data_IF_249600355769
#
_entry.id   IF_249600355769
#
_cell.length_a   1.000
_cell.length_b   1.000
_cell.length_c   1.000
_cell.angle_alpha   90.00
_cell.angle_beta   90.00
_cell.angle_gamma   90.00
#
_symmetry.space_group_name_H-M   'P 1'
#
loop_
_entity.id
_entity.type
_entity.pdbx_description
1 polymer ?
#
# COMPACT_ATOMS: atom_id res chain seq x y z
N UNK A 1 13.19 -57.22 -7.40
CA UNK A 1 12.81 -55.87 -6.51
C UNK A 1 13.07 -54.67 -6.19
N UNK A 2 14.66 -54.42 -6.41
CA UNK A 2 15.81 -53.23 -6.05
C UNK A 2 15.48 -52.00 -7.70
N UNK A 3 14.96 -52.49 -8.61
CA UNK A 3 14.78 -50.98 -9.79
C UNK A 3 13.84 -50.21 -9.52
N UNK A 4 12.32 -50.19 -8.93
CA UNK A 4 11.29 -49.58 -8.48
C UNK A 4 11.14 -48.60 -7.49
N UNK A 5 12.61 -49.03 -6.18
CA UNK A 5 12.63 -47.95 -5.44
C UNK A 5 13.64 -46.93 -5.80
N UNK A 6 14.62 -46.94 -6.63
CA UNK A 6 15.41 -45.99 -7.37
C UNK A 6 14.49 -45.05 -8.11
N UNK A 7 13.42 -45.14 -8.64
CA UNK A 7 12.40 -44.45 -9.18
C UNK A 7 12.19 -43.46 -8.15
N UNK A 8 11.16 -44.08 -7.10
CA UNK A 8 10.51 -43.35 -6.03
C UNK A 8 11.63 -42.48 -5.46
N UNK A 9 12.48 -42.46 -5.18
CA UNK A 9 13.45 -41.49 -4.17
C UNK A 9 13.62 -40.66 -5.55
N UNK A 10 14.15 -40.84 -6.13
CA UNK A 10 14.47 -39.57 -7.15
C UNK A 10 13.05 -38.61 -7.68
N UNK A 11 12.19 -39.40 -7.31
CA UNK A 11 10.90 -38.54 -7.64
C UNK A 11 10.37 -37.39 -6.43
N UNK A 12 10.65 -38.24 -4.78
CA UNK A 12 10.77 -37.42 -3.63
C UNK A 12 12.32 -36.69 -3.93
N UNK A 13 13.15 -36.52 -4.34
CA UNK A 13 13.92 -35.62 -4.52
C UNK A 13 14.32 -34.47 -5.28
N UNK A 14 13.29 -34.98 -6.50
CA UNK A 14 12.68 -33.78 -7.58
C UNK A 14 11.89 -33.08 -6.76
N UNK A 15 10.67 -33.64 -6.10
CA UNK A 15 9.65 -32.96 -5.60
C UNK A 15 10.61 -31.49 -4.35
N UNK A 16 10.76 -32.42 -3.82
CA UNK A 16 12.50 -31.45 -2.51
C UNK A 16 12.96 -30.11 -3.55
N UNK A 17 13.76 -30.64 -4.06
CA UNK A 17 14.31 -29.68 -4.76
C UNK A 17 13.54 -28.16 -6.14
N UNK A 18 12.83 -28.63 -6.06
CA UNK A 18 11.93 -28.15 -6.84
C UNK A 18 10.76 -26.65 -6.06
N UNK A 19 10.45 -27.16 -4.56
CA UNK A 19 9.92 -26.30 -3.80
C UNK A 19 11.06 -24.84 -3.39
N UNK A 20 12.26 -25.17 -3.69
CA UNK A 20 13.27 -24.40 -3.20
C UNK A 20 13.53 -23.33 -4.13
N UNK A 21 12.86 -23.24 -5.29
CA UNK A 21 13.11 -22.56 -6.93
C UNK A 21 12.00 -21.77 -6.86
N UNK A 22 11.72 -20.94 -6.13
CA UNK A 22 10.58 -19.69 -6.26
C UNK A 22 10.64 -19.49 -7.69
N UNK A 23 9.14 -19.92 -7.92
CA UNK A 23 9.19 -19.77 -9.46
C UNK A 23 9.03 -18.19 -9.67
N UNK A 24 9.91 -18.09 -11.01
CA UNK A 24 9.92 -16.43 -11.38
C UNK A 24 8.93 -15.61 -12.26
N UNK A 25 8.11 -15.95 -12.29
CA UNK A 25 6.72 -15.39 -12.03
C UNK A 25 5.87 -14.86 -10.62
N UNK A 26 6.30 -15.07 -9.70
CA UNK A 26 6.21 -14.40 -8.64
C UNK A 26 7.13 -13.00 -8.26
N UNK A 27 7.82 -12.77 -9.04
CA UNK A 27 9.11 -11.39 -9.09
C UNK A 27 8.59 -10.21 -9.92
N UNK A 28 7.33 -10.68 -10.51
CA UNK A 28 6.78 -9.56 -11.63
C UNK A 28 6.75 -7.67 -10.97
N UNK A 29 6.65 -7.68 -9.58
CA UNK A 29 6.79 -6.10 -8.91
C UNK A 29 7.65 -5.90 -8.22
N UNK A 30 9.34 -5.78 -8.80
CA UNK A 30 10.46 -5.77 -8.01
C UNK A 30 10.38 -3.91 -8.29
N UNK A 31 9.41 -2.84 -7.67
CA UNK A 31 9.30 -2.00 -7.97
C UNK A 31 10.85 -0.94 -7.85
N UNK A 32 11.51 -0.41 -9.08
CA UNK A 32 12.47 0.26 -8.70
C UNK A 32 12.65 1.65 -8.42
N UNK A 33 11.34 2.39 -8.11
CA UNK A 33 11.35 4.05 -7.82
C UNK A 33 10.26 3.64 -6.52
N UNK A 34 10.88 3.44 -5.08
CA UNK A 34 9.93 3.61 -4.04
C UNK A 34 9.74 5.11 -3.49
N UNK A 35 10.09 6.17 -4.04
CA UNK A 35 9.99 7.28 -4.05
C UNK A 35 8.63 8.13 -4.71
N UNK A 36 8.97 8.14 -6.24
CA UNK A 36 7.91 8.50 -6.93
C UNK A 36 6.39 7.31 -6.58
N UNK A 37 6.32 6.11 -6.17
CA UNK A 37 4.95 5.66 -5.73
C UNK A 37 4.60 5.97 -4.45
N UNK A 38 5.39 6.88 -3.42
CA UNK A 38 4.97 7.58 -2.07
C UNK A 38 4.66 8.73 -2.65
N UNK A 39 4.87 9.79 -3.25
CA UNK A 39 4.94 10.52 -4.01
C UNK A 39 3.54 10.61 -5.21
N UNK A 40 2.96 9.74 -6.27
CA UNK A 40 2.08 9.58 -6.60
C UNK A 40 0.77 9.54 -5.17
N UNK A 41 1.00 8.05 -4.48
CA UNK A 41 -0.18 8.39 -3.22
C UNK A 41 -0.29 9.71 -2.73
N UNK A 42 0.47 11.00 -2.35
CA UNK A 42 0.70 11.59 -1.73
C UNK A 42 -0.07 12.81 -2.77
N UNK A 43 0.01 12.87 -3.72
CA UNK A 43 -0.37 13.70 -4.75
C UNK A 43 -1.83 13.65 -5.38
N UNK A 44 -1.97 12.05 -5.13
CA UNK A 44 -3.99 11.30 -5.35
C UNK A 44 -4.49 12.52 -4.25
N UNK A 45 -3.99 11.88 -3.11
CA UNK A 45 -4.83 12.40 -1.70
C UNK A 45 -4.79 14.13 -2.20
N UNK A 46 -3.33 14.59 -2.06
CA UNK A 46 -3.96 16.02 -2.28
C UNK A 46 -4.61 16.40 -3.15
N UNK A 47 -4.63 15.71 -4.57
CA UNK A 47 -5.97 16.22 -5.30
C UNK A 47 -7.65 15.76 -4.95
N UNK A 48 -7.59 15.00 -3.79
CA UNK A 48 -8.60 14.63 -3.47
C UNK A 48 -9.66 15.51 -2.27
N UNK A 49 -8.57 16.56 -2.06
CA UNK A 49 -8.42 17.54 -0.79
C UNK A 49 -8.81 19.08 -1.45
N UNK A 50 -9.47 19.77 -0.75
CA UNK A 50 -9.27 21.06 -1.39
C UNK A 50 -8.02 21.79 -1.90
N UNK A 51 -7.83 21.70 -2.66
CA UNK A 51 -9.27 22.99 -3.94
C UNK A 51 -9.55 21.87 -4.69
N UNK A 52 -9.25 21.03 -4.90
CA UNK A 52 -9.41 19.81 -6.49
C UNK A 52 -10.95 19.30 -5.99
N UNK A 53 -11.24 18.66 -4.90
CA UNK A 53 -12.45 17.74 -4.13
C UNK A 53 -12.64 16.91 -5.02
N UNK A 54 -11.67 16.47 -5.72
CA UNK A 54 -11.90 14.84 -6.38
C UNK A 54 -12.01 13.74 -5.19
N UNK A 55 -13.41 13.86 -4.76
CA UNK A 55 -13.65 12.48 -3.71
C UNK A 55 -13.30 11.21 -4.36
N UNK A 56 -13.32 10.71 -5.68
CA UNK A 56 -13.10 8.75 -5.84
C UNK A 56 -11.89 9.07 -5.92
N UNK A 57 -10.93 10.10 -6.37
CA UNK A 57 -9.50 9.66 -6.28
C UNK A 57 -8.92 9.21 -4.72
N UNK A 58 -9.54 10.02 -3.48
CA UNK A 58 -9.43 9.17 -1.99
C UNK A 58 -9.56 7.98 -1.83
N UNK A 59 -9.92 6.84 -2.96
CA UNK A 59 -10.25 5.37 -2.89
C UNK A 59 -9.12 4.86 -3.60
N UNK A 60 -8.40 5.87 -4.17
CA UNK A 60 -7.14 4.82 -5.06
C UNK A 60 -5.97 5.56 -4.55
N UNK A 61 -6.11 6.53 -3.66
CA UNK A 61 -5.61 7.56 -3.26
C UNK A 61 -3.84 6.83 -2.33
N UNK A 62 -4.27 5.67 -1.65
CA UNK A 62 -3.37 4.88 -0.76
C UNK A 62 -2.78 3.60 -1.66
N UNK A 63 -3.18 2.90 -2.90
CA UNK A 63 -3.09 2.20 -3.70
C UNK A 63 -1.56 2.18 -3.53
N UNK A 64 -1.01 3.32 -3.73
CA UNK A 64 0.96 3.46 -3.98
C UNK A 64 1.42 2.94 -2.86
N UNK A 65 0.52 3.96 -1.84
CA UNK A 65 1.34 3.22 -0.48
C UNK A 65 1.67 2.18 0.15
N UNK A 66 0.16 0.99 -0.48
CA UNK A 66 0.07 -0.06 -0.44
C UNK A 66 1.04 -1.30 -0.94
N UNK A 67 1.21 -0.68 -2.50
CA UNK A 67 2.24 -1.57 -2.95
C UNK A 67 3.77 -1.33 -2.38
N UNK A 68 3.80 -0.05 -1.71
CA UNK A 68 5.01 -0.13 -0.93
C UNK A 68 5.33 -1.19 0.51
N UNK A 69 4.71 -1.31 1.29
CA UNK A 69 4.25 -1.79 2.26
C UNK A 69 4.38 -3.54 1.69
N UNK A 70 3.75 -3.87 0.64
CA UNK A 70 3.80 -5.58 0.15
C UNK A 70 5.18 -5.78 -0.67
N UNK A 71 5.92 -4.40 -0.99
CA UNK A 71 7.01 -5.16 -1.90
C UNK A 71 8.11 -5.77 -0.67
N UNK A 72 8.49 -7.25 -1.07
CA UNK A 72 9.37 -8.03 -0.09
C UNK A 72 10.09 -7.52 0.58
N UNK A 73 11.63 -6.63 -0.60
CA UNK A 73 12.79 -5.88 -0.38
C UNK A 73 12.87 -4.91 0.79
N UNK A 74 14.20 -5.12 1.40
CA UNK A 74 14.44 -4.53 2.34
C UNK A 74 14.37 -3.27 2.87
N UNK A 75 13.81 -2.62 3.52
CA UNK A 75 13.97 -0.73 3.41
C UNK A 75 15.11 -0.27 3.83
N UNK A 76 15.94 0.55 3.13
CA UNK A 76 17.08 1.26 4.00
C UNK A 76 16.51 2.68 4.80
N UNK A 77 17.42 2.76 5.86
CA UNK A 77 16.83 4.14 6.63
C UNK A 77 16.70 5.29 6.32
N UNK A 78 17.66 5.69 4.72
CA UNK A 78 17.37 7.00 3.89
C UNK A 78 15.50 6.87 3.03
N UNK A 79 15.22 5.31 3.39
CA UNK A 79 13.67 5.84 1.84
C UNK A 79 12.78 6.02 3.63
N UNK A 80 13.11 5.82 4.41
CA UNK A 80 12.23 6.57 5.85
C UNK A 80 12.31 7.84 5.41
N UNK A 81 13.68 9.04 5.84
CA UNK A 81 13.82 10.19 5.20
C UNK A 81 12.92 10.70 4.12
N UNK A 82 13.10 9.99 3.16
CA UNK A 82 12.79 10.51 1.35
C UNK A 82 11.06 10.23 1.67
N UNK A 83 10.79 9.68 2.28
CA UNK A 83 9.20 9.03 2.41
C UNK A 83 8.92 10.63 3.26
N UNK A 84 9.52 10.54 4.25
CA UNK A 84 8.89 11.82 5.06
C UNK A 84 9.32 13.08 4.84
N UNK A 85 10.22 13.22 3.64
CA UNK A 85 10.40 14.77 2.89
C UNK A 85 9.08 14.77 1.91
N UNK A 86 8.74 13.64 1.33
CA UNK A 86 7.38 13.31 0.59
C UNK A 86 6.20 14.09 1.30
N UNK A 87 6.17 13.11 2.94
CA UNK A 87 5.25 13.80 3.93
C UNK A 87 4.88 15.24 3.89
N UNK A 88 6.28 15.82 4.63
CA UNK A 88 6.49 17.41 4.60
C UNK A 88 6.14 18.22 3.16
N UNK A 89 6.26 18.32 1.95
CA UNK A 89 5.89 18.95 1.31
C UNK A 89 4.70 18.68 0.97
N UNK A 90 4.03 17.88 1.13
CA UNK A 90 2.24 17.17 1.23
C UNK A 90 1.81 18.18 2.38
N UNK A 91 1.87 18.29 3.36
CA UNK A 91 1.86 18.80 4.64
C UNK A 91 1.71 20.83 3.93
N UNK A 92 3.21 20.88 3.59
CA UNK A 92 3.73 22.40 2.85
C UNK A 92 2.19 23.27 2.20
N UNK A 93 1.72 21.86 0.98
CA UNK A 93 1.26 22.40 -0.32
C UNK A 93 -0.19 22.36 0.90
N UNK A 94 -1.03 21.13 1.60
CA UNK A 94 -2.17 20.88 1.85
C UNK A 94 -2.17 22.58 3.38
N UNK A 95 -1.15 22.72 4.06
CA UNK A 95 -1.21 23.92 5.22
C UNK A 95 -0.68 25.91 4.86
N UNK A 96 -0.53 25.80 3.05
CA UNK A 96 0.12 27.03 2.80
C UNK A 96 -0.51 28.43 3.03
N UNK A 97 -2.03 28.04 3.39
CA UNK A 97 -2.54 29.00 4.05
C UNK A 97 -2.83 29.50 4.71
N UNK A 98 -2.02 28.76 5.85
CA UNK A 98 -1.93 29.10 7.64
C UNK A 98 -0.25 30.39 7.79
N UNK A 99 0.09 30.76 6.47
CA UNK A 99 1.22 31.68 6.20
C UNK A 99 0.41 33.61 6.40
N UNK A 100 -1.16 33.21 6.01
CA UNK A 100 -1.66 34.57 5.03
C UNK A 100 -1.91 35.33 6.75
N UNK A 101 -2.01 35.02 7.92
CA UNK A 101 -2.23 35.52 9.27
C UNK A 101 -1.41 36.76 9.71
N UNK A 102 -0.55 36.60 9.78
CA UNK A 102 0.84 36.71 10.04
C UNK A 102 2.19 36.30 9.59
N UNK A 103 3.25 37.17 9.50
CA UNK A 103 4.99 36.68 9.26
C UNK A 103 5.20 35.54 9.99
N UNK A 104 4.97 35.78 11.79
CA UNK A 104 5.38 35.15 12.43
C UNK A 104 4.95 33.32 12.04
N UNK A 105 3.50 33.01 11.67
CA UNK A 105 3.12 32.15 11.60
C UNK A 105 3.53 31.62 10.42
N UNK A 106 4.59 31.51 9.27
CA UNK A 106 5.11 31.09 8.62
C UNK A 106 6.04 30.54 9.34
N UNK A 107 6.93 30.79 10.33
CA UNK A 107 7.92 29.53 11.24
C UNK A 107 6.75 28.33 11.83
N UNK A 108 5.43 28.51 12.45
CA UNK A 108 4.56 28.02 13.01
C UNK A 108 4.29 26.70 11.47
N UNK A 109 3.98 27.46 10.69
CA UNK A 109 3.88 26.41 8.92
C UNK A 109 4.27 25.63 8.91
N UNK A 110 5.90 25.71 8.64
CA UNK A 110 6.81 25.08 8.60
C UNK A 110 7.29 23.99 9.60
N UNK A 111 7.28 24.04 10.91
CA UNK A 111 7.59 23.23 11.91
C UNK A 111 6.29 22.36 11.99
N UNK A 112 5.22 23.15 12.23
CA UNK A 112 3.77 21.55 12.09
C UNK A 112 4.02 21.05 10.64
N UNK A 113 4.46 21.39 9.62
CA UNK A 113 4.45 20.42 8.18
C UNK A 113 5.57 19.26 8.01
N UNK A 114 6.65 19.85 9.27
CA UNK A 114 8.17 18.97 10.03
C UNK A 114 7.14 17.99 10.48
N UNK A 115 6.45 18.72 11.75
CA UNK A 115 5.91 17.44 12.49
C UNK A 115 4.97 16.32 11.70
N UNK A 116 4.07 16.81 10.86
CA UNK A 116 3.92 15.96 10.59
C UNK A 116 3.47 14.99 9.38
N UNK A 117 5.08 15.58 8.92
CA UNK A 117 5.77 14.66 7.15
C UNK A 117 5.96 13.81 8.09
N UNK A 118 6.23 12.98 9.57
CA UNK A 118 6.89 12.08 9.54
C UNK A 118 5.51 10.71 9.71
N UNK A 119 4.59 11.15 9.67
CA UNK A 119 2.93 10.43 9.99
C UNK A 119 3.11 9.59 8.32
N UNK A 120 3.48 10.03 7.38
CA UNK A 120 4.00 9.02 5.84
C UNK A 120 4.61 7.88 6.45
N UNK A 121 5.84 8.25 6.69
CA UNK A 121 6.62 7.04 7.30
C UNK A 121 6.17 6.42 8.15
N UNK A 122 5.61 6.66 9.50
CA UNK A 122 5.12 6.01 10.50
C UNK A 122 4.06 5.16 10.00
N UNK A 123 3.29 5.61 8.86
CA UNK A 123 2.01 4.97 8.77
C UNK A 123 2.82 3.69 7.69
N UNK A 124 3.92 3.49 6.60
CA UNK A 124 4.35 2.65 5.94
C UNK A 124 5.23 1.82 7.13
N UNK A 125 5.95 2.31 7.67
CA UNK A 125 6.77 1.46 8.77
C UNK A 125 5.63 1.03 9.95
N UNK A 126 4.62 1.30 10.28
CA UNK A 126 4.36 0.20 11.37
C UNK A 126 2.99 -0.65 10.30
N UNK A 127 2.57 -0.14 9.38
CA UNK A 127 1.66 -1.18 8.51
C UNK A 127 2.73 -2.53 8.17
N UNK A 128 3.84 -2.22 7.75
CA UNK A 128 5.04 -3.02 7.47
C UNK A 128 5.08 -4.28 8.79
N UNK A 129 5.02 -3.25 9.62
CA UNK A 129 5.75 -4.32 10.79
C UNK A 129 4.44 -5.18 11.29
N UNK A 130 3.17 -4.79 10.82
CA UNK A 130 1.83 -5.51 11.33
C UNK A 130 1.63 -6.45 10.23
N UNK A 131 1.74 -6.60 9.00
CA UNK A 131 1.88 -7.26 8.07
C UNK A 131 3.05 -8.70 8.24
N UNK A 132 4.92 -8.28 8.73
CA UNK A 132 5.15 -8.99 8.79
C UNK A 132 5.92 -9.08 9.75
N UNK A 133 5.64 -9.23 10.68
CA UNK A 133 5.99 -9.95 12.03
C UNK A 133 4.64 -9.99 12.59
N UNK A 134 3.47 -9.44 12.73
CA UNK A 134 2.03 -10.06 13.10
C UNK A 134 1.23 -11.17 12.38
N UNK A 135 1.72 -11.50 10.86
CA UNK A 135 1.17 -12.12 9.94
C UNK A 135 0.14 -11.91 9.57
N UNK A 136 -0.75 -10.39 10.04
CA UNK A 136 -1.87 -9.65 9.92
C UNK A 136 -2.22 -9.65 8.85
N UNK A 137 -3.73 -10.11 8.04
CA UNK A 137 -3.92 -9.68 6.70
C UNK A 137 -3.84 -8.08 6.55
N UNK A 138 -2.89 -7.10 5.04
CA UNK A 138 -2.64 -6.16 4.58
C UNK A 138 -3.79 -4.77 4.82
N UNK A 139 -4.98 -5.79 4.59
CA UNK A 139 -6.09 -5.00 4.64
C UNK A 139 -6.64 -4.26 5.92
N UNK A 140 -6.53 -5.00 7.08
CA UNK A 140 -6.97 -4.78 7.95
C UNK A 140 -6.21 -3.59 8.98
N UNK A 141 -4.70 -4.47 8.56
CA UNK A 141 -3.57 -3.68 9.35
C UNK A 141 -3.51 -2.10 8.93
N UNK A 142 -3.68 -1.76 7.29
CA UNK A 142 -3.33 -0.63 6.29
C UNK A 142 -4.83 0.28 7.04
N UNK A 143 -5.93 -0.37 7.15
CA UNK A 143 -7.31 0.30 7.78
C UNK A 143 -6.94 0.76 8.77
N UNK A 144 -6.68 -0.51 9.97
CA UNK A 144 -6.14 0.20 11.88
C UNK A 144 -5.35 1.06 11.87
N UNK A 145 -4.07 1.24 11.04
CA UNK A 145 -3.03 1.83 11.51
C UNK A 145 -3.37 3.57 11.16
N UNK A 146 -3.60 3.38 9.46
CA UNK A 146 -3.83 4.65 9.27
C UNK A 146 -5.31 5.33 10.00
N UNK A 147 -6.69 4.62 10.55
CA UNK A 147 -7.12 5.24 11.31
C UNK A 147 -6.91 5.80 12.82
N UNK A 148 -5.62 4.64 13.45
CA UNK A 148 -4.96 5.27 14.56
C UNK A 148 -4.22 6.47 14.79
N UNK A 149 -3.15 5.79 13.24
CA UNK A 149 -2.75 7.19 13.44
C UNK A 149 -3.18 8.49 13.09
N UNK A 150 -4.80 8.68 12.32
CA UNK A 150 -5.44 10.31 12.31
C UNK A 150 -5.64 10.49 13.92
N UNK A 151 -6.43 9.24 14.66
CA UNK A 151 -6.63 9.67 16.46
C UNK A 151 -5.49 9.84 16.85
N UNK A 152 -4.55 9.67 16.96
CA UNK A 152 -2.84 9.91 17.33
C UNK A 152 -2.86 11.18 17.11
N UNK A 153 -2.85 11.60 15.43
CA UNK A 153 -3.09 13.23 15.00
C UNK A 153 -3.76 13.98 15.61
N UNK A 154 -5.24 13.53 15.76
CA UNK A 154 -6.39 14.17 16.52
C UNK A 154 -5.60 14.77 17.59
N UNK A 155 -5.19 14.31 18.55
CA UNK A 155 -5.06 14.29 19.89
C UNK A 155 -3.39 14.46 20.75
N UNK A 156 -2.72 14.51 19.51
CA UNK A 156 -1.17 14.66 20.06
C UNK A 156 -0.39 16.10 20.13
N UNK A 157 0.04 16.52 21.13
CA UNK A 157 0.45 18.48 20.88
C UNK A 157 -0.94 19.47 20.47
N UNK A 158 -1.71 18.72 21.54
CA UNK A 158 -3.18 19.70 20.96
C UNK A 158 -4.10 19.17 19.61
N UNK A 159 -3.49 18.36 19.35
CA UNK A 159 -4.64 17.58 18.38
C UNK A 159 -4.87 19.06 16.97
N UNK A 160 -4.28 18.03 15.54
CA UNK A 160 -4.96 18.40 14.46
C UNK A 160 -5.43 17.53 13.13
N UNK A 161 -6.48 17.72 12.93
CA UNK A 161 -7.29 16.41 12.28
C UNK A 161 -7.98 17.30 10.67
N UNK A 162 -6.65 18.17 10.09
CA UNK A 162 -6.66 18.81 9.11
C UNK A 162 -6.50 17.67 8.19
N UNK A 163 -6.54 17.59 6.83
CA UNK A 163 -6.79 16.72 5.56
C UNK A 163 -7.05 15.05 6.09
N UNK A 164 -7.73 14.60 6.94
CA UNK A 164 -8.62 13.64 7.03
C UNK A 164 -9.07 12.81 5.70
N UNK A 165 -8.47 11.40 5.92
CA UNK A 165 -9.17 10.98 4.66
C UNK A 165 -10.85 10.96 4.34
N UNK A 166 -11.46 11.11 5.55
CA UNK A 166 -12.79 11.55 5.61
C UNK A 166 -14.10 12.78 5.24
N UNK A 167 -12.88 13.46 5.65
CA UNK A 167 -13.02 14.95 5.34
C UNK A 167 -13.72 15.22 3.32
N UNK A 168 -12.71 13.84 2.79
CA UNK A 168 -12.67 13.75 1.37
C UNK A 168 -13.79 13.31 0.82
N UNK A 169 -14.91 12.77 2.03
CA UNK A 169 -16.09 11.90 1.30
C UNK A 169 -17.64 12.89 2.00
N UNK A 170 -17.10 14.10 2.65
CA UNK A 170 -18.00 15.30 3.26
C UNK A 170 -19.67 15.09 2.23
N UNK A 171 -19.19 14.89 0.69
CA UNK A 171 -20.70 15.31 0.12
C UNK A 171 -21.54 13.62 0.38
N UNK A 172 -20.98 12.53 0.59
CA UNK A 172 -21.64 11.55 0.55
C UNK A 172 -22.47 10.78 2.02
N UNK A 173 -23.75 11.21 1.63
CA UNK A 173 -24.49 11.02 3.01
C UNK A 173 -24.46 10.04 3.46
N UNK A 174 -24.49 9.01 2.53
CA UNK A 174 -24.90 7.66 3.32
C UNK A 174 -23.59 7.19 3.61
N UNK A 175 -22.53 7.81 3.55
CA UNK A 175 -21.26 7.36 4.11
C UNK A 175 -20.70 8.38 5.60
N UNK A 176 -21.34 9.55 5.52
CA UNK A 176 -21.34 10.14 6.90
C UNK A 176 -22.43 9.17 7.86
N UNK A 177 -23.39 8.48 7.52
CA UNK A 177 -24.11 7.59 8.20
C UNK A 177 -22.97 7.15 9.55
N UNK A 178 -22.00 6.45 8.95
CA UNK A 178 -21.24 5.20 9.76
C UNK A 178 -19.87 6.18 10.52
N UNK A 179 -20.14 7.84 10.44
CA UNK A 179 -19.46 8.59 11.62
C UNK A 179 -20.23 8.88 12.59
N UNK A 180 -21.60 8.55 12.61
CA UNK A 180 -22.64 8.46 13.71
C UNK A 180 -21.88 7.64 15.17
N UNK A 181 -21.60 6.25 14.33
CA UNK A 181 -20.86 5.30 15.21
C UNK A 181 -19.30 5.65 16.05
N UNK A 182 -18.41 5.89 15.20
CA UNK A 182 -17.22 5.95 14.79
C UNK A 182 -16.26 7.03 15.00
N UNK A 183 -16.76 8.27 14.47
CA UNK A 183 -16.89 9.52 13.94
C UNK A 183 -16.39 9.42 12.70
N UNK A 184 -15.16 10.57 12.69
CA UNK A 184 -14.64 10.79 10.95
C UNK A 184 -13.54 9.58 10.71
N UNK A 185 -13.78 8.80 12.10
CA UNK A 185 -11.95 7.68 11.81
C UNK A 185 -12.35 6.28 11.24
N UNK A 186 -13.84 6.23 11.73
CA UNK A 186 -14.68 4.92 11.37
C UNK A 186 -14.58 5.18 9.15
N UNK A 187 -15.43 6.24 9.04
CA UNK A 187 -14.64 6.67 7.46
C UNK A 187 -13.83 6.41 7.21
N UNK A 188 -12.64 6.86 7.67
CA UNK A 188 -11.27 6.49 7.27
C UNK A 188 -11.17 5.46 7.22
N UNK A 189 -11.28 4.68 7.93
CA UNK A 189 -10.89 3.17 7.99
C UNK A 189 -11.35 2.34 6.93
N UNK A 190 -13.28 2.95 6.75
CA UNK A 190 -13.81 2.08 5.55
C UNK A 190 -12.87 2.40 4.37
N UNK A 191 -12.75 3.34 3.94
CA UNK A 191 -12.50 3.85 2.55
C UNK A 191 -11.12 3.08 2.49
N UNK A 192 -9.83 2.93 3.46
CA UNK A 192 -8.29 2.46 3.19
C UNK A 192 -8.83 1.07 3.43
N UNK A 193 -10.01 0.54 4.32
CA UNK A 193 -10.05 -1.04 4.14
C UNK A 193 -10.62 -1.20 2.73
N UNK A 194 -11.31 -0.66 2.14
CA UNK A 194 -11.83 -0.94 0.61
C UNK A 194 -10.69 -0.55 -0.27
N UNK A 195 -10.00 0.33 -0.07
CA UNK A 195 -9.11 1.02 -1.02
C UNK A 195 -7.77 -0.38 -0.85
N UNK A 196 -7.67 -1.14 0.19
CA UNK A 196 -7.33 -2.40 0.12
C UNK A 196 -6.71 -3.47 -0.04
N UNK A 197 -8.79 -4.05 -0.13
CA UNK A 197 -9.18 -4.34 -0.64
C UNK A 197 -9.19 -4.40 -2.00
N UNK A 198 -9.21 -3.48 -3.33
CA UNK A 198 -9.28 -3.35 -4.58
C UNK A 198 -7.86 -3.62 -4.62
N UNK A 199 -6.83 -2.94 -4.26
CA UNK A 199 -5.33 -3.32 -4.53
C UNK A 199 -5.20 -4.93 -4.33
N UNK A 200 -5.38 -5.77 -3.86
CA UNK A 200 -5.26 -7.35 -3.43
C UNK A 200 -5.98 -7.77 -4.59
N UNK A 201 -7.37 -7.67 -4.73
CA UNK A 201 -8.00 -7.99 -5.97
C UNK A 201 -7.57 -7.61 -7.66
N UNK A 202 -7.32 -6.19 -7.29
CA UNK A 202 -6.05 -6.29 -9.05
C UNK A 202 -4.95 -6.49 -8.95
N UNK A 203 -3.83 -6.62 -8.01
CA UNK A 203 -2.97 -7.87 -8.06
C UNK A 203 -3.01 -9.31 -8.25
N UNK A 204 -4.05 -9.95 -7.46
CA UNK A 204 -4.18 -11.10 -7.47
C UNK A 204 -5.17 -11.52 -9.23
N UNK A 205 -5.93 -10.88 -10.02
CA UNK A 205 -6.21 -10.63 -11.86
C UNK A 205 -5.06 -10.20 -12.27
N UNK A 206 -4.04 -9.56 -11.55
CA UNK A 206 -2.96 -9.43 -13.17
C UNK A 206 -2.30 -10.68 -12.80
N UNK A 207 -1.64 -11.15 -11.62
CA UNK A 207 -1.10 -12.16 -11.32
C UNK A 207 -1.73 -13.48 -12.57
N UNK A 208 -3.10 -13.75 -11.92
CA UNK A 208 -3.53 -14.72 -13.02
C UNK A 208 -4.04 -14.44 -14.41
N UNK A 209 -3.95 -13.19 -15.21
CA UNK A 209 -3.69 -12.69 -16.43
C UNK A 209 -2.14 -13.44 -17.07
N UNK A 210 -1.03 -12.75 -16.49
CA UNK A 210 0.39 -13.38 -16.47
C UNK A 210 0.44 -14.48 -16.57
N UNK A 211 0.07 -15.48 -15.65
CA UNK A 211 -0.28 -17.02 -15.59
C UNK A 211 -1.03 -17.49 -16.98
N UNK A 212 -2.06 -16.96 -17.18
CA UNK A 212 -2.47 -17.73 -18.04
C UNK A 212 -2.12 -16.96 -19.65
N UNK A 213 -0.99 -16.22 -19.75
CA UNK A 213 -0.94 -15.66 -21.01
C UNK A 213 0.46 -16.68 -21.23
N UNK A 214 1.66 -17.13 -20.08
CA UNK A 214 2.60 -17.67 -20.17
C UNK A 214 1.93 -18.97 -20.28
N UNK A 215 1.32 -19.38 -20.04
CA UNK A 215 0.79 -20.78 -20.23
C UNK A 215 0.59 -21.21 -21.57
N UNK A 216 -0.47 -20.16 -22.15
CA UNK A 216 -0.97 -20.21 -23.71
C UNK A 216 0.55 -20.41 -24.10
N UNK A 217 1.52 -19.15 -24.18
CA UNK A 217 2.86 -19.16 -25.25
C UNK A 217 3.53 -20.69 -25.28
N UNK A 218 3.92 -21.35 -24.29
CA UNK A 218 4.62 -22.71 -24.35
C UNK A 218 3.67 -23.30 -25.88
N UNK A 219 4.58 -23.44 -26.75
CA UNK A 219 4.02 -24.13 -28.24
C UNK A 219 3.66 -25.75 -27.67
N UNK A 220 2.43 -25.99 -27.42
CA UNK A 220 2.05 -27.79 -27.22
C UNK A 220 3.26 -28.56 -27.96
N UNK A 221 4.17 -29.27 -27.31
CA UNK A 221 5.08 -30.48 -27.48
C UNK A 221 3.77 -31.35 -27.52
N UNK A 222 3.22 -31.55 -28.62
CA UNK A 222 2.53 -32.90 -28.86
C UNK A 222 2.31 -32.97 -30.21
N UNK A 223 3.31 -34.05 -30.29
CA UNK A 223 3.78 -34.25 -31.55
C UNK A 223 5.15 -35.07 -32.07
N UNK A 224 5.57 -35.88 -30.80
CA UNK A 224 6.35 -37.22 -31.92
C UNK A 224 6.92 -38.31 -30.68
N UNK A 225 5.54 -39.02 -30.52
CA UNK A 225 5.67 -40.54 -30.48
C UNK A 225 5.63 -41.12 -31.31
N UNK A 226 6.59 -41.08 -32.55
CA UNK A 226 6.24 -42.11 -33.79
C UNK A 226 7.07 -43.50 -33.27
N UNK A 227 7.02 -44.28 -32.48
CA UNK A 227 6.46 -45.87 -32.92
C UNK A 227 7.62 -46.09 -32.79
N UNK A 228 8.59 -47.23 -32.38
CA UNK A 228 9.52 -48.22 -32.75
C UNK A 228 8.69 -48.72 -34.55
N UNK A 229 9.92 -49.07 -34.65
CA UNK A 229 10.33 -49.81 -35.37
C UNK A 229 12.07 -49.81 -35.48
#
# INVERSE_FOLDING_TARGET
>A
MTASRKSATNLTDQIVGDEGKSHPAVSAFRTSHPVLLASLGAVLLWAALPPLEVWPLAWIAAIPWLTLIDNPGSWKPRQYIQWGIVGFLFWMAALHWLRLPHWATSFGWVALSFYLGWYLPAFLGLSRIGTRRLRLPLTVVAATVWAGLEVVRAHLLTGFTMASLSHTQYRWISLLQIADLGGAYAVSWVIMFVTSCLYLSGKRGLVFLFQNRACQALPSKHGRSTVLR
#
